data_IF_920883171596
#
_entry.id   IF_920883171596
#
_cell.length_a   1.000
_cell.length_b   1.000
_cell.length_c   1.000
_cell.angle_alpha   90.00
_cell.angle_beta   90.00
_cell.angle_gamma   90.00
#
_symmetry.space_group_name_H-M   'P 1'
#
loop_
_entity.id
_entity.type
_entity.pdbx_description
1 polymer ?
#
# COMPACT_ATOMS: atom_id res chain seq x y z
N UNK A 1 -5.81 -6.34 -1.00
CA UNK A 1 -6.29 -4.92 -0.74
C UNK A 1 -6.64 -4.81 0.70
N UNK A 2 -6.58 -3.77 1.78
CA UNK A 2 -7.47 -3.82 2.56
C UNK A 2 -8.88 -3.74 2.42
N UNK A 3 -9.51 -4.11 3.86
CA UNK A 3 -11.34 -4.31 3.33
C UNK A 3 -11.58 -2.73 3.32
N UNK A 4 -11.13 -1.81 4.02
CA UNK A 4 -11.36 -0.73 3.70
C UNK A 4 -11.79 0.12 2.08
N UNK A 5 -10.53 -0.41 1.97
CA UNK A 5 -10.36 -0.26 -0.02
C UNK A 5 -11.64 -0.68 -0.86
N UNK A 6 -11.79 -1.97 -0.62
CA UNK A 6 -12.86 -2.68 -1.06
C UNK A 6 -14.24 -1.91 -1.09
N UNK A 7 -14.56 -1.55 0.15
CA UNK A 7 -15.58 -0.52 0.10
C UNK A 7 -15.72 0.97 -0.19
N UNK A 8 -14.27 1.42 -0.51
CA UNK A 8 -14.06 2.20 -0.86
C UNK A 8 -14.52 2.42 -2.77
N UNK A 9 -14.03 1.24 -3.32
CA UNK A 9 -13.99 1.15 -4.15
C UNK A 9 -15.74 0.88 -5.08
N UNK A 10 -16.21 0.14 -4.27
CA UNK A 10 -17.28 -0.37 -3.95
C UNK A 10 -18.30 0.61 -4.53
N UNK A 11 -18.41 2.13 -3.66
CA UNK A 11 -19.09 3.38 -3.64
C UNK A 11 -18.43 4.07 -4.53
N UNK A 12 -17.98 3.81 -5.93
CA UNK A 12 -17.55 4.27 -6.41
C UNK A 12 -16.35 5.34 -6.33
N UNK A 13 -15.65 5.57 -5.57
CA UNK A 13 -14.65 6.12 -5.10
C UNK A 13 -15.15 7.55 -4.32
N UNK A 14 -15.89 7.62 -3.94
CA UNK A 14 -16.69 8.90 -3.54
C UNK A 14 -15.90 9.46 -2.09
N UNK A 15 -15.65 11.07 -2.22
CA UNK A 15 -15.07 11.63 -1.74
C UNK A 15 -15.88 11.82 -0.26
N UNK A 16 -16.27 11.14 0.40
CA UNK A 16 -16.61 11.15 1.57
C UNK A 16 -15.80 10.59 2.58
N UNK A 17 -16.27 10.94 4.10
CA UNK A 17 -15.59 10.71 4.66
C UNK A 17 -14.69 8.97 5.04
N UNK A 18 -12.79 8.83 5.16
CA UNK A 18 -12.62 7.84 4.90
C UNK A 18 -12.84 6.90 5.99
N UNK A 19 -12.71 5.21 5.76
CA UNK A 19 -12.55 4.31 6.99
C UNK A 19 -12.18 4.60 8.22
N UNK A 20 -13.20 4.80 8.71
CA UNK A 20 -11.89 4.67 10.51
C UNK A 20 -10.98 3.46 10.39
N UNK A 21 -9.89 3.17 10.54
CA UNK A 21 -8.85 2.77 10.64
C UNK A 21 -8.54 2.53 12.29
N UNK A 22 -9.18 1.39 12.85
CA UNK A 22 -9.70 1.56 14.49
C UNK A 22 -8.47 0.87 15.04
N UNK A 23 -7.80 -0.14 13.94
CA UNK A 23 -6.56 -0.94 14.38
C UNK A 23 -5.79 -1.19 13.55
N UNK A 24 -4.76 0.02 13.69
CA UNK A 24 -3.87 0.71 12.64
C UNK A 24 -2.61 -0.92 12.45
N UNK A 25 -2.49 -1.59 13.50
CA UNK A 25 -1.51 -2.59 13.05
C UNK A 25 -2.44 -3.98 12.38
N UNK A 26 -3.20 -3.98 13.12
CA UNK A 26 -3.72 -5.72 11.52
C UNK A 26 -4.30 -4.37 10.08
N UNK A 27 -4.41 -3.24 10.01
CA UNK A 27 -4.68 -2.52 9.03
C UNK A 27 -2.96 -2.62 8.24
N UNK A 28 -1.85 -2.74 8.93
CA UNK A 28 -0.35 -2.27 8.16
C UNK A 28 -0.32 -3.40 7.62
N UNK A 29 -0.52 -4.56 8.36
CA UNK A 29 -0.32 -6.42 8.20
C UNK A 29 -0.82 -6.81 6.62
N UNK A 30 -2.50 -6.18 6.82
CA UNK A 30 -3.26 -6.65 5.56
C UNK A 30 -2.56 -5.85 4.63
N UNK A 31 -2.21 -4.46 4.73
CA UNK A 31 -1.68 -3.97 3.90
C UNK A 31 -0.32 -4.09 3.10
N UNK A 32 0.68 -4.33 3.96
CA UNK A 32 1.99 -5.25 3.79
C UNK A 32 1.74 -6.69 3.03
N UNK A 33 1.26 -7.13 2.99
CA UNK A 33 0.62 -8.73 2.55
C UNK A 33 -0.01 -8.37 1.10
N UNK A 34 -0.92 -7.41 0.98
CA UNK A 34 -1.73 -7.21 -0.43
C UNK A 34 -0.20 -6.47 -0.90
N UNK A 35 0.66 -5.49 -0.19
CA UNK A 35 1.43 -4.92 -1.88
C UNK A 35 2.48 -6.12 -2.27
N UNK A 36 2.64 -6.69 -1.40
CA UNK A 36 4.05 -8.63 -1.76
C UNK A 36 3.11 -8.89 -2.45
N UNK A 37 1.66 -9.06 -2.51
CA UNK A 37 1.26 -10.03 -3.40
C UNK A 37 0.85 -9.02 -5.12
N UNK A 38 1.39 -7.91 -5.20
CA UNK A 38 0.43 -7.12 -6.27
C UNK A 38 1.84 -7.03 -6.90
N UNK A 39 3.03 -6.72 -6.21
CA UNK A 39 4.29 -6.84 -7.05
C UNK A 39 4.89 -7.39 -7.67
N UNK A 40 5.73 -7.54 -8.30
CA UNK A 40 6.67 -8.54 -9.94
C UNK A 40 6.86 -9.58 -8.90
N UNK A 41 6.92 -10.71 -9.69
CA UNK A 41 7.73 -11.94 -9.34
C UNK A 41 9.42 -11.76 -9.10
N UNK A 42 10.16 -10.58 -9.68
CA UNK A 42 11.68 -10.60 -9.32
C UNK A 42 11.94 -10.11 -8.54
N UNK A 43 11.03 -9.01 -7.72
CA UNK A 43 11.15 -8.40 -6.16
C UNK A 43 11.49 -9.67 -5.33
N UNK A 44 12.53 -9.48 -4.32
CA UNK A 44 12.51 -10.65 -3.26
C UNK A 44 11.47 -10.55 -2.17
N UNK A 45 11.26 -11.49 -1.81
CA UNK A 45 10.13 -11.38 -0.95
C UNK A 45 10.92 -12.00 0.62
N UNK A 46 10.66 -10.82 1.81
CA UNK A 46 11.11 -11.34 2.81
C UNK A 46 9.63 -11.64 4.17
N UNK A 47 9.28 -12.47 4.11
CA UNK A 47 8.21 -12.71 4.87
C UNK A 47 6.94 -11.97 4.39
N UNK A 48 6.49 -10.67 4.78
CA UNK A 48 5.40 -9.68 4.29
C UNK A 48 5.62 -8.34 4.16
N UNK A 49 7.16 -8.87 4.01
CA UNK A 49 8.10 -7.50 3.28
C UNK A 49 8.72 -7.33 1.61
N UNK A 50 9.33 -6.40 1.21
CA UNK A 50 9.72 -6.80 -0.20
C UNK A 50 11.63 -5.86 0.14
N UNK A 51 12.01 -6.55 -0.63
CA UNK A 51 13.57 -5.72 -0.57
C UNK A 51 13.56 -5.21 -1.93
N UNK A 52 14.11 -3.48 -1.51
CA UNK A 52 14.15 -2.80 -2.54
C UNK A 52 15.79 -3.09 -3.59
N UNK A 53 15.83 -4.00 -4.14
CA UNK A 53 17.57 -4.32 -4.94
C UNK A 53 16.54 -5.02 -5.75
N UNK A 54 17.28 -5.03 -6.97
CA UNK A 54 16.95 -6.13 -8.38
C UNK A 54 16.25 -5.27 -9.28
N UNK A 55 16.45 -5.98 -10.40
CA UNK A 55 15.46 -5.11 -11.80
C UNK A 55 14.75 -6.18 -12.48
N UNK A 56 13.76 -5.50 -12.90
CA UNK A 56 12.86 -5.91 -14.18
C UNK A 56 11.73 -5.01 -14.00
N UNK A 57 10.85 -5.59 -14.91
CA UNK A 57 9.52 -5.23 -15.49
C UNK A 57 8.16 -4.87 -14.37
N UNK A 58 7.81 -3.37 -14.10
CA UNK A 58 6.92 -2.79 -13.16
C UNK A 58 5.33 -3.15 -14.14
N UNK A 59 5.45 -4.08 -15.19
CA UNK A 59 3.90 -3.81 -15.90
C UNK A 59 2.64 -4.45 -15.07
N UNK A 60 2.75 -5.47 -13.54
CA UNK A 60 2.11 -5.86 -12.79
C UNK A 60 1.65 -4.64 -11.82
N UNK A 61 2.13 -3.67 -11.69
CA UNK A 61 2.26 -2.41 -10.85
C UNK A 61 1.30 -0.95 -11.88
N UNK A 62 1.98 -1.42 -13.03
CA UNK A 62 1.67 -0.27 -14.06
C UNK A 62 -0.07 -0.67 -14.70
N UNK A 63 -0.52 -1.78 -14.12
CA UNK A 63 -1.97 -2.05 -14.24
C UNK A 63 -3.28 -0.82 -13.89
N UNK A 64 -4.11 -0.11 -14.71
CA UNK A 64 -5.20 0.68 -14.36
C UNK A 64 -6.20 -0.19 -13.67
N UNK A 65 -6.99 0.17 -13.02
CA UNK A 65 -8.52 -0.75 -12.08
C UNK A 65 -8.26 -0.70 -10.65
N UNK A 66 -8.43 -1.89 -9.97
CA UNK A 66 -9.00 -1.90 -8.37
C UNK A 66 -7.28 -2.60 -7.71
N UNK A 67 -6.18 -2.84 -8.63
CA UNK A 67 -5.44 -2.86 -8.36
C UNK A 67 -4.02 -1.48 -7.98
N UNK A 68 -4.42 -1.15 -8.94
CA UNK A 68 -3.78 0.09 -9.54
C UNK A 68 -3.56 1.47 -8.29
N UNK A 69 -1.51 1.46 -8.84
CA UNK A 69 -0.94 2.42 -7.78
C UNK A 69 -1.83 3.52 -6.79
N UNK A 70 -2.91 4.32 -7.55
CA UNK A 70 -3.76 5.00 -7.12
C UNK A 70 -4.40 4.60 -5.20
N UNK A 71 -5.03 3.02 -5.42
CA UNK A 71 -5.50 2.58 -4.80
C UNK A 71 -4.35 2.51 -3.32
N UNK A 72 -3.29 2.40 -3.93
CA UNK A 72 -1.94 1.62 -2.90
C UNK A 72 -1.88 3.63 -2.25
N UNK A 73 -1.60 4.01 -3.13
CA UNK A 73 -1.89 5.68 -2.27
C UNK A 73 -2.49 6.13 -1.61
N UNK A 74 -4.12 5.81 -1.70
CA UNK A 74 -4.97 6.17 -1.08
C UNK A 74 -4.78 4.99 0.72
N UNK A 75 -4.55 4.16 0.27
CA UNK A 75 -4.21 3.47 1.75
C UNK A 75 -3.55 4.01 2.44
N UNK A 76 -2.06 4.43 2.14
CA UNK A 76 -0.99 5.04 2.45
C UNK A 76 -1.64 6.28 3.52
N UNK A 77 -1.98 7.28 2.70
CA UNK A 77 -3.02 8.38 2.85
C UNK A 77 -3.52 7.89 4.16
N UNK A 78 -4.70 7.19 4.39
CA UNK A 78 -5.80 6.33 5.04
C UNK A 78 -4.61 6.25 6.39
N UNK A 79 -3.87 5.42 5.92
CA UNK A 79 -2.97 4.90 7.45
C UNK A 79 -1.74 5.93 8.20
N UNK A 80 -1.71 6.68 7.17
CA UNK A 80 -1.24 8.09 7.90
C UNK A 80 -1.71 8.75 8.92
N UNK A 81 -3.19 9.13 8.38
CA UNK A 81 -3.89 10.17 9.29
C UNK A 81 -4.44 9.24 10.35
N UNK A 82 -4.66 7.67 10.37
CA UNK A 82 -4.86 6.85 11.65
C UNK A 82 -3.84 6.40 12.39
N UNK A 83 -2.67 6.93 12.13
CA UNK A 83 -1.10 6.86 13.36
C UNK A 83 -1.42 7.96 14.19
N UNK A 84 -1.77 9.32 13.72
CA UNK A 84 -2.24 10.16 15.31
C UNK A 84 -0.67 10.73 16.19
N UNK A 85 0.04 10.39 15.57
CA UNK A 85 1.70 10.98 15.70
C UNK A 85 2.29 9.75 16.48
N UNK A 86 1.68 8.60 16.85
CA UNK A 86 2.23 7.27 16.80
C UNK A 86 3.88 6.90 16.36
N UNK A 87 5.03 7.16 16.95
CA UNK A 87 6.53 7.37 16.24
C UNK A 87 6.74 5.74 15.60
N UNK A 88 6.21 4.27 16.27
CA UNK A 88 6.65 3.56 16.15
C UNK A 88 5.62 2.49 14.99
N UNK A 89 4.50 3.40 15.14
CA UNK A 89 3.67 2.85 13.52
C UNK A 89 3.92 3.47 12.66
N UNK A 90 4.35 4.93 12.98
CA UNK A 90 4.92 5.96 12.07
C UNK A 90 6.14 5.34 11.25
N UNK A 91 7.14 4.15 11.71
CA UNK A 91 8.26 3.59 11.21
C UNK A 91 8.19 3.21 10.51
N UNK A 92 6.82 1.61 10.49
CA UNK A 92 6.51 1.08 9.17
C UNK A 92 5.48 1.76 8.30
N UNK A 93 4.64 2.65 8.14
CA UNK A 93 4.56 3.65 7.14
C UNK A 93 5.24 4.25 6.15
N UNK A 94 6.51 4.43 7.14
CA UNK A 94 7.58 5.26 6.12
C UNK A 94 8.25 3.74 5.23
N UNK A 95 8.77 2.82 5.91
CA UNK A 95 9.31 1.68 4.91
C UNK A 95 8.21 1.08 3.54
N UNK A 96 6.67 1.37 4.07
CA UNK A 96 5.74 1.11 2.99
C UNK A 96 5.74 2.39 1.93
N UNK A 97 5.67 3.87 2.83
CA UNK A 97 5.92 5.00 1.78
C UNK A 97 7.27 4.96 0.78
N UNK A 98 8.50 4.51 1.44
CA UNK A 98 9.16 4.36 0.63
C UNK A 98 9.70 2.93 -0.22
N UNK A 99 9.27 2.13 0.32
CA UNK A 99 9.00 1.37 -0.80
C UNK A 99 7.91 1.38 -2.20
N UNK A 100 7.03 1.62 -1.95
CA UNK A 100 6.02 2.71 -2.93
C UNK A 100 6.57 3.47 -3.77
N UNK A 101 7.89 4.69 -3.00
CA UNK A 101 7.84 5.33 -4.21
C UNK A 101 9.19 5.14 -4.86
N UNK A 102 9.94 3.93 -4.37
CA UNK A 102 10.68 2.75 -5.36
C UNK A 102 10.07 2.41 -6.30
N UNK A 103 9.12 1.83 -6.55
CA UNK A 103 8.44 1.21 -7.17
C UNK A 103 7.68 2.00 -8.14
N UNK A 104 7.02 3.08 -7.90
CA UNK A 104 6.99 4.69 -8.32
C UNK A 104 7.91 5.20 -9.85
N UNK A 105 9.18 5.05 -9.13
CA UNK A 105 10.28 5.44 -9.95
C UNK A 105 11.02 4.51 -10.88
N UNK A 106 10.43 3.07 -10.95
CA UNK A 106 10.62 2.36 -11.33
C UNK A 106 9.65 2.15 -12.94
N UNK A 107 8.36 2.85 -12.35
CA UNK A 107 7.33 2.62 -13.30
C UNK A 107 6.98 4.02 -14.49
N UNK A 108 7.48 5.38 -13.39
CA UNK A 108 7.36 6.29 -14.58
C UNK A 108 8.80 6.46 -15.18
#
# INVERSE_FOLDING_TARGET
RPNEVSGWIGRARSGGPHPAIVDVFSFASRWWNWWVAINPEWRIKRGNRLVREGEGAWDSLAQTGPNGMLNVLICLRWWYDALKGDERAMGDWKEALADVEWALKGIL
#
